data_IF_277763452652
#
_entry.id   IF_277763452652
#
_cell.length_a   1.000
_cell.length_b   1.000
_cell.length_c   1.000
_cell.angle_alpha   90.00
_cell.angle_beta   90.00
_cell.angle_gamma   90.00
#
_symmetry.space_group_name_H-M   'P 1'
#
loop_
_entity.id
_entity.type
_entity.pdbx_description
1 polymer ?
#
# COMPACT_ATOMS: atom_id res chain seq x y z
N UNK A 1 2.63 13.02 -3.55
CA UNK A 1 2.18 12.66 -2.66
C UNK A 1 2.15 12.78 -1.21
N UNK A 2 1.26 13.73 -0.80
CA UNK A 2 0.77 14.09 0.78
C UNK A 2 1.05 12.23 1.20
N UNK A 3 -0.03 12.48 2.68
CA UNK A 3 -0.68 11.41 3.20
C UNK A 3 -1.66 10.87 2.37
N UNK A 4 -2.60 11.95 2.57
CA UNK A 4 -4.08 11.61 1.93
C UNK A 4 -3.99 11.43 1.00
N UNK A 5 -3.50 11.44 -0.05
CA UNK A 5 -3.48 11.64 -1.31
C UNK A 5 -2.83 10.20 -1.44
N UNK A 6 -1.77 9.68 -1.02
CA UNK A 6 -1.91 7.97 -0.97
C UNK A 6 -2.51 7.29 -0.30
N UNK A 7 -3.48 7.76 0.53
CA UNK A 7 -4.51 7.35 0.91
C UNK A 7 -5.59 6.79 0.02
N UNK A 8 -5.53 7.89 -0.77
CA UNK A 8 -6.95 8.06 -1.81
C UNK A 8 -6.52 7.07 -3.39
N UNK A 9 -4.82 7.55 -3.63
CA UNK A 9 -4.59 6.49 -4.71
C UNK A 9 -4.44 4.81 -4.30
N UNK A 10 -4.29 4.73 -2.74
CA UNK A 10 -4.64 3.11 -2.25
C UNK A 10 -5.84 2.80 -2.61
N UNK A 11 -6.98 3.44 -2.69
CA UNK A 11 -8.65 3.39 -1.65
C UNK A 11 -8.96 3.02 -3.57
N UNK A 12 -8.55 3.65 -4.24
CA UNK A 12 -8.73 3.70 -5.84
C UNK A 12 -7.77 2.67 -6.76
N UNK A 13 -7.30 1.98 -6.24
CA UNK A 13 -6.49 1.16 -6.63
C UNK A 13 -6.96 -0.29 -5.86
N UNK A 14 -7.53 -0.80 -4.76
CA UNK A 14 -8.37 -1.37 -4.01
C UNK A 14 -9.64 -1.37 -4.49
N UNK A 15 -10.76 -0.59 -4.42
CA UNK A 15 -11.22 -0.55 -5.49
C UNK A 15 -11.43 -1.00 -6.82
N UNK A 16 -11.85 -2.82 -6.98
CA UNK A 16 -12.12 -3.43 -7.98
C UNK A 16 -13.28 -4.28 -8.32
N UNK A 17 -13.34 -4.93 -9.50
CA UNK A 17 -14.83 -5.00 -10.00
C UNK A 17 -15.03 -6.04 -8.94
N UNK A 18 -14.04 -7.21 -8.57
CA UNK A 18 -14.19 -8.52 -7.78
C UNK A 18 -13.93 -7.97 -6.09
N UNK A 19 -13.53 -7.06 -5.47
CA UNK A 19 -13.80 -6.27 -4.18
C UNK A 19 -13.76 -4.92 -4.04
N UNK A 20 -15.15 -4.61 -3.84
CA UNK A 20 -15.78 -3.36 -3.44
C UNK A 20 -15.55 -3.40 -2.05
N UNK A 21 -14.29 -2.39 -1.54
CA UNK A 21 -13.77 -1.82 -0.38
C UNK A 21 -14.23 -0.54 -0.62
N UNK A 22 -14.52 0.03 0.19
CA UNK A 22 -15.10 1.83 0.24
C UNK A 22 -13.85 2.22 1.02
N UNK A 23 -13.83 3.55 0.43
CA UNK A 23 -12.61 4.69 0.94
C UNK A 23 -12.55 4.74 2.09
N UNK A 24 -13.31 4.79 2.59
CA UNK A 24 -13.35 4.81 4.30
C UNK A 24 -12.66 3.60 5.25
N UNK A 25 -12.59 2.32 4.94
CA UNK A 25 -12.25 1.16 4.66
C UNK A 25 -11.38 1.20 4.67
N UNK A 26 -10.63 1.42 3.07
CA UNK A 26 -9.30 1.61 2.93
C UNK A 26 -8.20 2.37 3.82
N UNK A 27 -8.44 3.41 3.89
CA UNK A 27 -7.97 4.26 4.96
C UNK A 27 -7.88 4.14 6.81
N UNK A 28 -9.13 3.18 6.90
CA UNK A 28 -8.73 2.66 8.69
C UNK A 28 -7.63 1.59 8.35
N UNK A 29 -7.85 0.95 7.26
CA UNK A 29 -6.81 -0.06 7.39
C UNK A 29 -5.04 0.39 6.83
N UNK A 30 -4.92 1.29 6.03
CA UNK A 30 -3.42 1.80 6.55
C UNK A 30 -3.05 2.45 7.26
N UNK A 31 -4.26 3.62 8.04
CA UNK A 31 -4.15 3.82 9.52
C UNK A 31 -3.31 2.78 10.69
N UNK A 32 -4.03 1.69 10.49
CA UNK A 32 -3.76 0.87 11.24
C UNK A 32 -2.24 -0.08 11.27
N UNK A 33 -1.67 0.08 9.78
CA UNK A 33 -0.78 -0.17 9.07
C UNK A 33 0.21 0.39 9.84
N UNK A 34 -0.01 1.67 9.94
CA UNK A 34 0.87 2.69 10.13
C UNK A 34 1.20 2.82 11.53
N UNK A 35 -0.12 2.24 12.63
CA UNK A 35 -0.06 2.17 14.01
C UNK A 35 1.15 0.95 14.24
N UNK A 36 1.10 0.07 13.72
CA UNK A 36 1.94 -1.17 14.01
C UNK A 36 3.20 -0.64 13.48
N UNK A 37 3.37 -0.20 12.52
CA UNK A 37 4.75 0.25 11.88
C UNK A 37 5.48 1.54 13.50
N UNK A 38 4.75 2.27 13.80
CA UNK A 38 5.04 2.78 14.45
C UNK A 38 5.39 2.27 16.20
N UNK A 39 4.93 1.34 16.41
CA UNK A 39 5.40 0.04 17.54
C UNK A 39 6.69 -0.40 17.35
N UNK A 40 6.95 -0.33 16.06
CA UNK A 40 8.95 -1.24 15.94
C UNK A 40 9.72 -0.19 16.32
N UNK A 41 10.45 -0.75 16.06
CA UNK A 41 11.91 0.57 16.26
C UNK A 41 12.07 0.72 15.05
N UNK A 42 13.27 2.12 14.83
CA UNK A 42 12.64 2.80 13.62
C UNK A 42 14.36 1.62 12.81
N UNK A 43 15.12 0.74 12.85
CA UNK A 43 15.51 -0.11 11.81
C UNK A 43 14.76 -1.02 10.99
N UNK A 44 13.89 -1.66 12.19
CA UNK A 44 13.15 -2.94 11.62
C UNK A 44 11.40 -2.43 10.92
N UNK A 45 11.03 -1.44 11.13
CA UNK A 45 10.48 -1.03 10.55
C UNK A 45 10.86 -0.46 9.32
N UNK A 46 12.12 0.33 9.05
CA UNK A 46 12.44 0.95 7.41
C UNK A 46 13.30 -0.51 7.09
N UNK A 47 13.12 -1.72 7.44
CA UNK A 47 13.76 -2.72 6.85
C UNK A 47 12.44 -3.62 6.17
N UNK A 48 10.89 -3.35 7.24
CA UNK A 48 10.12 -3.58 6.53
C UNK A 48 9.59 -3.33 5.28
N UNK A 49 9.62 -2.33 5.33
CA UNK A 49 9.08 -1.23 4.04
C UNK A 49 9.57 -1.44 3.13
N UNK A 50 11.32 -1.42 3.45
CA UNK A 50 11.72 -1.96 2.03
C UNK A 50 12.26 -3.38 1.34
N UNK A 51 11.45 -4.20 2.08
CA UNK A 51 10.91 -5.36 1.37
C UNK A 51 9.40 -4.94 1.27
N UNK A 52 8.37 -4.55 1.36
CA UNK A 52 7.34 -4.58 0.74
C UNK A 52 7.52 -3.55 -0.40
N UNK A 53 8.49 -2.45 -0.62
CA UNK A 53 8.46 -1.82 -1.49
C UNK A 53 9.36 -2.62 -3.10
N UNK A 54 9.95 -3.71 -2.37
CA UNK A 54 10.24 -4.10 -3.55
C UNK A 54 9.68 -5.96 -3.89
N UNK A 55 8.75 -5.94 -3.13
CA UNK A 55 7.42 -7.04 -3.75
C UNK A 55 6.72 -5.75 -4.89
N UNK A 56 6.33 -4.77 -4.46
CA UNK A 56 5.82 -4.20 -5.08
C UNK A 56 6.13 -3.79 -6.34
N UNK A 57 7.60 -3.33 -6.27
CA UNK A 57 8.42 -3.24 -7.40
C UNK A 57 8.10 -4.44 -9.04
N UNK A 58 8.54 -5.85 -8.19
CA UNK A 58 7.84 -7.05 -9.01
C UNK A 58 6.71 -7.01 -9.65
N UNK A 59 5.46 -6.61 -8.66
CA UNK A 59 4.14 -6.55 -9.17
C UNK A 59 4.10 -6.11 -10.27
N UNK A 60 4.67 -4.63 -10.24
CA UNK A 60 4.63 -3.62 -11.29
C UNK A 60 5.01 -3.73 -12.63
N UNK A 61 6.52 -4.32 -12.48
CA UNK A 61 7.43 -4.87 -13.63
C UNK A 61 6.33 -6.21 -14.24
N UNK A 62 5.74 -6.60 -13.36
CA UNK A 62 4.86 -8.11 -14.12
C UNK A 62 3.69 -7.38 -14.75
N UNK A 63 3.12 -6.06 -14.25
CA UNK A 63 2.00 -5.37 -14.66
C UNK A 63 2.14 -4.98 -16.26
N UNK A 64 3.62 -4.36 -16.52
CA UNK A 64 4.03 -4.01 -17.53
C UNK A 64 4.04 -4.51 -18.85
N UNK A 65 4.54 -5.94 -18.60
CA UNK A 65 5.25 -6.76 -19.39
C UNK A 65 3.66 -7.36 -20.24
N UNK A 66 2.55 -7.52 -19.43
CA UNK A 66 1.31 -7.96 -19.85
C UNK A 66 0.86 -7.36 -20.74
N UNK A 67 0.91 -5.62 -20.57
CA UNK A 67 0.31 -4.28 -21.68
C UNK A 67 1.26 -4.11 -22.95
N UNK A 68 2.18 -5.08 -23.47
CA UNK A 68 2.87 -4.71 -24.09
C UNK A 68 2.67 -6.17 -25.00
#
# INVERSE_FOLDING_TARGET
MTLNEFHNEVARRTDTAKTKINAAETRRVISEAFTVLAGMSAPESSALIAKALAAGAKKTAATKKKKK
#
